data_IF_286058902102
#
_entry.id   IF_286058902102
#
_cell.length_a   1.000
_cell.length_b   1.000
_cell.length_c   1.000
_cell.angle_alpha   90.00
_cell.angle_beta   90.00
_cell.angle_gamma   90.00
#
_symmetry.space_group_name_H-M   'P 1'
#
loop_
_entity.id
_entity.type
_entity.pdbx_description
1 polymer ?
#
# COMPACT_ATOMS: atom_id res chain seq x y z
N UNK A 1 19.94 -15.91 1.66
CA UNK A 1 20.43 -15.39 3.20
C UNK A 1 19.48 -14.06 3.93
N UNK A 2 19.34 -14.06 5.01
CA UNK A 2 18.39 -13.53 5.90
C UNK A 2 19.00 -12.19 6.40
N UNK A 3 17.94 -11.56 5.89
CA UNK A 3 18.44 -10.40 6.69
C UNK A 3 17.61 -9.70 7.96
N UNK A 4 17.95 -9.40 9.31
CA UNK A 4 18.64 -9.60 9.68
C UNK A 4 19.30 -11.17 10.27
N UNK A 5 20.10 -11.60 10.49
CA UNK A 5 20.45 -13.14 11.40
C UNK A 5 19.59 -12.66 12.50
N UNK A 6 19.33 -14.41 12.86
CA UNK A 6 18.69 -14.49 14.29
C UNK A 6 19.48 -13.78 15.41
N UNK A 7 20.41 -13.77 15.63
CA UNK A 7 21.12 -13.25 16.67
C UNK A 7 20.96 -12.01 16.77
N UNK A 8 21.26 -11.21 15.25
CA UNK A 8 20.70 -9.39 14.93
C UNK A 8 19.13 -9.16 15.13
N UNK A 9 18.58 -10.17 15.05
CA UNK A 9 17.20 -10.24 15.42
C UNK A 9 16.41 -9.89 16.43
N UNK A 10 17.70 -10.76 17.34
CA UNK A 10 17.09 -10.52 18.90
C UNK A 10 17.86 -9.46 19.58
N UNK A 11 18.67 -8.65 19.35
CA UNK A 11 18.81 -7.50 19.62
C UNK A 11 18.34 -6.27 18.75
N UNK A 12 17.77 -6.14 17.95
CA UNK A 12 16.74 -5.36 16.98
C UNK A 12 15.32 -5.38 18.20
N UNK A 13 14.61 -6.98 18.72
CA UNK A 13 13.34 -6.84 19.13
C UNK A 13 14.08 -6.34 20.78
N UNK A 14 14.71 -6.06 21.22
CA UNK A 14 15.09 -5.29 22.57
C UNK A 14 14.90 -3.85 22.30
N UNK A 15 14.34 -3.07 21.50
CA UNK A 15 14.85 -1.68 21.10
C UNK A 15 13.46 -1.26 20.59
N UNK A 16 12.48 -2.17 19.73
CA UNK A 16 11.18 -1.85 19.46
C UNK A 16 10.28 -3.49 19.25
N UNK A 17 9.44 -2.80 18.76
CA UNK A 17 8.08 -3.97 18.51
C UNK A 17 7.87 -4.46 17.35
N UNK A 18 8.78 -4.08 16.33
CA UNK A 18 8.54 -4.34 14.78
C UNK A 18 9.73 -4.45 14.42
N UNK A 19 10.13 -5.51 14.08
CA UNK A 19 11.17 -5.62 13.25
C UNK A 19 11.20 -6.29 12.18
N UNK A 20 11.64 -5.79 10.77
CA UNK A 20 11.71 -5.99 9.52
C UNK A 20 12.69 -7.07 9.33
N UNK A 21 12.21 -8.35 8.89
CA UNK A 21 13.10 -9.39 8.53
C UNK A 21 12.99 -9.44 6.94
N UNK A 22 13.93 -9.65 6.18
CA UNK A 22 13.53 -9.73 4.74
C UNK A 22 14.62 -10.78 4.03
N UNK A 23 14.16 -11.23 2.95
CA UNK A 23 15.62 -12.12 1.86
C UNK A 23 15.37 -11.24 0.58
N UNK A 24 16.55 -10.76 0.38
CA UNK A 24 16.61 -10.25 -1.52
C UNK A 24 17.21 -10.96 -2.25
N UNK A 25 16.48 -11.49 -3.14
CA UNK A 25 16.59 -11.96 -4.04
C UNK A 25 16.79 -10.95 -5.51
N UNK A 26 17.32 -11.77 -6.90
CA UNK A 26 17.23 -11.32 -8.13
C UNK A 26 16.35 -11.30 -8.66
N UNK A 27 15.88 -10.07 -9.99
CA UNK A 27 14.27 -10.35 -10.69
C UNK A 27 14.77 -10.40 -11.90
N UNK A 28 15.47 -11.09 -11.79
CA UNK A 28 15.79 -11.61 -13.51
C UNK A 28 14.40 -11.61 -14.26
N UNK A 29 13.81 -13.03 -13.81
CA UNK A 29 12.78 -13.39 -14.11
C UNK A 29 11.39 -12.59 -13.55
N UNK A 30 11.17 -11.62 -13.22
CA UNK A 30 10.23 -11.07 -12.46
C UNK A 30 10.09 -9.70 -12.50
N UNK A 31 9.19 -8.99 -12.70
CA UNK A 31 8.65 -7.74 -12.62
C UNK A 31 7.47 -7.37 -11.40
N UNK A 32 7.37 -6.06 -10.95
CA UNK A 32 6.20 -5.72 -10.31
C UNK A 32 4.68 -6.23 -11.15
N UNK A 33 5.00 -5.89 -12.73
CA UNK A 33 3.22 -6.08 -12.90
C UNK A 33 3.07 -7.74 -12.58
N UNK A 34 4.40 -8.83 -12.92
CA UNK A 34 3.83 -9.88 -13.13
C UNK A 34 3.61 -10.74 -12.05
N UNK A 35 4.34 -10.09 -10.63
CA UNK A 35 4.23 -10.35 -9.21
C UNK A 35 3.05 -9.95 -8.78
N UNK A 36 2.46 -8.57 -9.23
CA UNK A 36 0.68 -7.94 -9.00
C UNK A 36 0.10 -9.15 -9.53
N UNK A 37 0.18 -9.65 -11.11
CA UNK A 37 -0.64 -11.06 -11.47
C UNK A 37 -0.43 -11.91 -10.66
N UNK A 38 0.22 -11.90 -9.89
CA UNK A 38 -0.05 -13.76 -9.37
C UNK A 38 -0.40 -13.33 -7.96
N UNK A 39 -0.51 -12.26 -7.16
CA UNK A 39 -1.01 -11.73 -6.03
C UNK A 39 -2.44 -11.43 -6.04
N UNK A 40 -2.96 -11.02 -7.19
CA UNK A 40 -3.70 -10.12 -8.02
C UNK A 40 -5.35 -10.45 -7.39
N UNK A 41 -5.75 -11.89 -6.87
CA UNK A 41 -6.37 -12.81 -6.96
C UNK A 41 -6.69 -12.32 -4.81
N UNK A 42 -5.88 -12.21 -4.14
CA UNK A 42 -5.63 -11.92 -2.82
C UNK A 42 -6.22 -10.29 -2.64
N UNK A 43 -7.09 -10.49 -1.38
CA UNK A 43 -8.09 -9.17 -0.83
C UNK A 43 -6.34 -8.00 -0.80
N UNK A 44 -7.20 -6.71 -1.46
CA UNK A 44 -6.50 -5.56 -1.08
C UNK A 44 -5.14 -5.61 -1.91
N UNK A 45 -4.66 -6.30 -2.93
CA UNK A 45 -3.65 -6.58 -2.91
C UNK A 45 -3.56 -4.99 -3.80
N UNK A 46 -2.00 -4.29 -3.92
CA UNK A 46 -1.59 -3.19 -4.29
C UNK A 46 -0.50 -2.86 -5.06
N UNK A 47 -0.52 -1.91 -6.07
CA UNK A 47 0.88 -1.58 -6.47
C UNK A 47 1.57 -0.45 -6.14
N UNK A 48 2.55 0.49 -5.65
CA UNK A 48 3.00 1.67 -5.55
C UNK A 48 3.80 1.85 -6.76
N UNK A 49 3.77 2.32 -7.26
CA UNK A 49 4.63 2.58 -8.40
C UNK A 49 5.01 4.29 -8.30
N UNK A 50 6.28 5.05 -7.94
CA UNK A 50 6.71 6.55 -8.13
C UNK A 50 7.08 6.95 -10.28
N UNK A 51 6.34 7.12 -10.21
CA UNK A 51 7.16 8.09 -11.68
C UNK A 51 7.17 9.81 -11.39
N UNK A 52 8.78 10.22 -11.72
CA UNK A 52 9.17 11.28 -11.75
C UNK A 52 8.78 12.15 -13.12
N UNK A 53 8.35 13.20 -13.20
CA UNK A 53 8.08 13.90 -14.70
C UNK A 53 8.05 12.67 -16.10
N UNK A 54 7.32 12.12 -15.78
CA UNK A 54 6.60 11.04 -16.92
C UNK A 54 7.57 10.05 -17.82
N UNK A 55 8.97 10.51 -16.72
CA UNK A 55 9.46 9.38 -17.97
C UNK A 55 10.72 8.51 -17.15
N UNK A 56 10.75 9.19 -15.65
CA UNK A 56 11.66 8.17 -14.86
C UNK A 56 11.04 7.50 -13.91
N UNK A 57 11.11 6.02 -13.83
CA UNK A 57 10.44 5.27 -12.63
C UNK A 57 11.13 5.61 -11.68
N UNK A 58 10.29 5.90 -10.50
CA UNK A 58 11.23 6.22 -9.21
C UNK A 58 12.01 4.53 -8.84
N UNK A 59 13.26 4.58 -7.80
CA UNK A 59 13.94 3.57 -7.34
C UNK A 59 13.21 2.40 -7.61
N UNK A 60 12.29 2.37 -6.34
CA UNK A 60 11.74 1.54 -6.05
C UNK A 60 9.51 1.10 -6.09
N UNK A 61 9.77 0.25 -6.50
CA UNK A 61 7.97 -0.36 -6.87
C UNK A 61 7.98 -1.31 -4.86
N UNK A 62 7.22 -0.89 -4.93
CA UNK A 62 5.95 -1.57 -3.77
C UNK A 62 4.73 -2.44 -4.34
N UNK A 63 4.76 -3.28 -3.21
CA UNK A 63 3.78 -4.68 -4.19
C UNK A 63 3.32 -5.63 -2.72
N UNK A 64 1.84 -5.25 -2.08
CA UNK A 64 1.85 -6.05 -1.20
C UNK A 64 -0.07 -6.16 -1.39
N UNK A 65 0.06 -6.87 -0.25
CA UNK A 65 -1.73 -7.52 -0.27
C UNK A 65 -1.76 -8.20 1.07
N UNK A 66 -3.62 -8.92 1.39
CA UNK A 66 -3.93 -9.07 2.83
C UNK A 66 -3.49 -8.38 3.93
N UNK A 67 -3.76 -7.10 4.07
CA UNK A 67 -3.73 -6.16 5.44
C UNK A 67 -3.99 -6.59 6.30
N UNK A 68 -3.23 -6.87 7.68
CA UNK A 68 -3.41 -7.13 8.50
C UNK A 68 -4.23 -6.13 9.54
N UNK A 69 -4.62 -5.06 8.92
CA UNK A 69 -5.43 -3.95 9.39
C UNK A 69 -5.73 -3.27 8.01
N UNK A 70 -6.95 -2.63 8.23
CA UNK A 70 -7.84 -2.23 7.35
C UNK A 70 -8.82 -1.17 7.92
N UNK A 71 -8.07 0.26 7.86
CA UNK A 71 -8.44 1.65 8.29
C UNK A 71 -9.60 2.32 7.30
N UNK A 72 -10.56 2.35 7.72
CA UNK A 72 -11.63 3.10 6.89
C UNK A 72 -12.09 4.27 7.42
N UNK A 73 -12.26 5.20 6.79
CA UNK A 73 -12.44 6.99 7.25
C UNK A 73 -14.44 6.88 6.28
N UNK A 74 -15.13 7.05 7.17
CA UNK A 74 -16.60 7.19 6.48
C UNK A 74 -17.44 8.01 6.77
N UNK A 75 -18.05 8.83 6.32
CA UNK A 75 -19.03 9.55 6.41
C UNK A 75 -19.71 9.58 8.44
N UNK A 76 -18.94 10.46 9.41
CA UNK A 76 -20.01 9.42 10.28
C UNK A 76 -19.09 8.64 11.44
N UNK A 77 -17.35 8.55 11.05
CA UNK A 77 -16.47 7.96 11.70
C UNK A 77 -15.80 7.09 11.25
N UNK A 78 -14.88 6.18 11.95
CA UNK A 78 -13.62 5.93 11.67
C UNK A 78 -14.06 4.14 12.28
N UNK A 79 -13.53 3.38 10.73
CA UNK A 79 -13.92 1.48 11.03
C UNK A 79 -12.47 0.68 11.03
N UNK A 80 -11.91 0.31 12.30
CA UNK A 80 -10.78 -0.45 11.64
C UNK A 80 -10.92 -2.01 11.89
N UNK A 81 -10.49 -2.77 10.67
CA UNK A 81 -10.91 -4.01 10.73
C UNK A 81 -9.85 -4.56 11.20
N UNK A 82 -9.20 -5.51 12.19
CA UNK A 82 -7.76 -6.20 12.48
C UNK A 82 -8.52 -7.64 13.08
N UNK A 83 -7.55 -8.86 12.54
CA UNK A 83 -7.64 -10.05 12.68
C UNK A 83 -8.89 -10.56 12.68
N UNK A 84 -9.72 -9.93 12.00
CA UNK A 84 -11.37 -10.60 11.97
C UNK A 84 -11.92 -9.76 12.44
N UNK A 85 -12.03 -8.83 13.60
CA UNK A 85 -11.99 -8.14 14.44
C UNK A 85 -13.13 -6.37 13.78
N UNK A 86 -13.88 -6.21 13.72
CA UNK A 86 -14.20 -4.59 13.81
C UNK A 86 -14.54 -3.43 14.51
N UNK A 87 -13.55 -2.40 14.88
CA UNK A 87 -14.10 -1.74 16.06
C UNK A 87 -14.30 -0.57 14.88
N UNK A 88 -15.58 0.10 15.33
CA UNK A 88 -15.95 1.34 15.26
C UNK A 88 -15.87 2.56 16.03
N UNK A 89 -15.24 3.67 15.80
CA UNK A 89 -15.01 5.10 16.67
C UNK A 89 -15.38 6.20 16.05
N UNK A 90 -15.91 7.16 16.55
CA UNK A 90 -16.73 8.07 16.17
C UNK A 90 -15.79 9.19 16.65
N UNK A 91 -14.52 10.04 16.61
CA UNK A 91 -13.76 11.06 16.92
C UNK A 91 -14.55 12.35 16.93
N UNK A 92 -14.25 13.01 17.75
CA UNK A 92 -15.32 14.20 17.88
C UNK A 92 -13.81 15.66 16.88
N UNK A 93 -12.90 15.28 16.15
CA UNK A 93 -12.07 15.75 15.65
C UNK A 93 -11.94 14.69 14.26
N UNK A 94 -10.56 15.68 14.07
CA UNK A 94 -9.87 14.62 12.94
C UNK A 94 -9.75 13.48 12.98
N UNK A 95 -10.33 12.19 11.67
CA UNK A 95 -10.64 10.91 11.90
C UNK A 95 -9.32 10.07 11.84
N UNK A 96 -7.85 11.41 11.30
CA UNK A 96 -6.53 10.55 11.07
C UNK A 96 -6.25 10.64 12.17
N UNK A 97 -6.59 11.36 13.18
CA UNK A 97 -5.95 11.42 14.64
C UNK A 97 -5.86 9.59 15.10
N UNK A 98 -7.72 9.07 14.54
CA UNK A 98 -7.11 7.99 15.23
C UNK A 98 -6.17 6.69 14.42
N UNK A 99 -5.95 7.02 13.13
CA UNK A 99 -4.59 6.33 12.37
C UNK A 99 -3.81 6.43 13.05
N UNK A 100 -3.11 7.96 13.62
CA UNK A 100 -2.10 7.99 14.29
C UNK A 100 -1.86 7.51 15.79
N UNK A 101 -3.03 7.39 16.47
CA UNK A 101 -2.99 6.69 17.90
C UNK A 101 -2.76 4.85 17.37
N UNK A 102 -3.53 4.44 16.26
CA UNK A 102 -3.21 3.24 16.12
C UNK A 102 -2.01 2.93 15.65
N UNK A 103 -1.65 3.35 15.04
CA UNK A 103 0.12 3.94 14.34
C UNK A 103 1.14 3.98 15.34
N UNK A 104 1.34 4.46 17.30
CA UNK A 104 1.43 4.82 17.58
C UNK A 104 2.44 3.51 18.34
N UNK A 105 1.39 2.46 18.38
CA UNK A 105 1.02 1.14 19.01
C UNK A 105 2.53 0.11 18.25
N UNK A 106 3.37 0.48 16.69
CA UNK A 106 4.44 0.11 16.24
C UNK A 106 5.53 1.40 16.69
N UNK A 107 6.76 0.22 17.46
CA UNK A 107 8.15 0.90 17.44
C UNK A 107 8.87 0.09 16.65
N UNK A 108 8.91 0.42 15.18
CA UNK A 108 9.64 -0.38 14.06
C UNK A 108 11.39 -0.26 14.27
N UNK A 109 11.98 -1.16 14.03
CA UNK A 109 13.65 -1.05 14.54
C UNK A 109 14.15 -1.48 12.89
N UNK A 110 14.19 -0.97 11.96
CA UNK A 110 14.38 -1.58 10.71
C UNK A 110 16.20 -2.05 11.24
N UNK A 111 16.72 -3.09 9.95
CA UNK A 111 17.91 -3.46 9.84
C UNK A 111 18.00 -2.40 8.62
N UNK A 112 19.26 -2.28 8.81
CA UNK A 112 20.32 -1.79 7.46
C UNK A 112 19.46 -1.89 5.79
N UNK A 113 19.92 -1.28 5.02
CA UNK A 113 19.79 -1.76 3.30
C UNK A 113 18.10 -1.73 3.01
N UNK A 114 16.91 -1.25 3.85
CA UNK A 114 15.66 -1.06 3.30
C UNK A 114 15.42 0.23 2.75
N UNK A 115 14.55 0.40 1.96
CA UNK A 115 14.17 2.35 1.77
C UNK A 115 13.41 2.50 3.07
N UNK A 116 13.17 3.64 2.72
CA UNK A 116 12.25 4.15 3.91
C UNK A 116 10.67 3.85 4.20
N UNK A 117 10.58 3.52 2.94
CA UNK A 117 9.00 2.61 3.26
C UNK A 117 9.71 0.86 3.30
N UNK A 118 9.42 0.43 4.17
CA UNK A 118 9.23 -0.90 4.52
C UNK A 118 7.90 -1.54 5.16
N UNK A 119 6.70 -0.78 5.47
CA UNK A 119 5.77 -1.63 6.17
C UNK A 119 4.89 0.23 6.61
N UNK A 120 3.99 -0.59 6.97
CA UNK A 120 3.12 0.67 7.71
C UNK A 120 1.80 1.04 6.95
N UNK A 121 1.18 2.64 7.16
CA UNK A 121 -0.65 2.77 6.52
C UNK A 121 -0.08 3.20 4.84
N UNK A 122 -0.37 2.21 4.04
CA UNK A 122 -0.67 2.50 2.58
C UNK A 122 -2.02 3.01 2.39
N UNK A 123 -2.38 4.31 1.45
CA UNK A 123 -3.30 4.68 1.22
C UNK A 123 -4.13 3.70 -0.07
N UNK A 124 -5.18 3.06 0.12
CA UNK A 124 -5.57 2.57 -1.00
C UNK A 124 -6.75 3.59 -1.91
N UNK A 125 -6.49 3.09 -2.90
CA UNK A 125 -7.71 3.73 -3.90
C UNK A 125 -8.80 3.66 -3.30
N UNK A 126 -9.27 4.91 -3.38
CA UNK A 126 -11.25 4.99 -3.02
C UNK A 126 -12.20 4.36 -4.26
N UNK A 127 -13.07 3.39 -3.88
CA UNK A 127 -14.15 3.12 -4.32
C UNK A 127 -15.10 4.23 -5.48
N UNK A 128 -16.23 4.16 -5.83
CA UNK A 128 -17.04 4.98 -6.11
C UNK A 128 -17.46 6.43 -5.26
N UNK A 129 -17.35 7.52 -5.05
CA UNK A 129 -17.57 8.29 -4.32
C UNK A 129 -18.75 8.45 -3.28
N UNK A 130 -19.32 6.96 -3.24
CA UNK A 130 -20.34 6.56 -2.20
C UNK A 130 -20.00 6.11 -0.53
N UNK A 131 -18.65 5.50 -0.39
CA UNK A 131 -18.72 4.26 0.20
C UNK A 131 -17.43 4.47 1.55
N UNK A 132 -16.49 5.14 0.97
CA UNK A 132 -15.27 5.59 2.00
C UNK A 132 -14.55 6.81 1.54
N UNK A 133 -14.13 7.51 2.92
CA UNK A 133 -13.42 9.02 2.40
C UNK A 133 -12.07 8.96 2.11
N UNK A 134 -11.43 7.84 3.12
CA UNK A 134 -10.63 7.22 2.91
C UNK A 134 -9.70 5.72 3.37
N UNK A 135 -8.97 5.27 2.81
CA UNK A 135 -8.62 3.62 3.22
C UNK A 135 -7.60 3.81 3.13
N UNK A 136 -6.86 3.25 4.43
CA UNK A 136 -5.34 2.54 4.74
C UNK A 136 -5.07 1.28 4.90
N UNK A 137 -3.95 0.79 4.22
CA UNK A 137 -4.22 -0.95 4.47
C UNK A 137 -2.40 -0.95 5.09
N UNK A 138 -2.66 -1.79 6.08
CA UNK A 138 -1.32 -1.69 7.07
C UNK A 138 -0.87 -3.70 6.67
N UNK A 139 -0.07 -3.77 6.23
CA UNK A 139 0.54 -5.13 5.80
C UNK A 139 1.70 -5.29 6.51
N UNK A 140 1.66 -6.70 7.05
CA UNK A 140 2.85 -7.26 7.29
C UNK A 140 3.99 -7.67 6.60
N UNK A 141 3.52 -8.42 4.90
CA UNK A 141 4.14 -8.06 4.04
C UNK A 141 4.78 -7.24 3.31
N UNK A 142 5.29 -7.30 2.41
CA UNK A 142 6.06 -5.98 1.75
C UNK A 142 6.85 -6.84 0.82
N UNK A 143 6.62 -6.50 -0.66
CA UNK A 143 7.40 -6.86 -2.13
C UNK A 143 8.22 -5.38 -2.35
N UNK A 144 9.50 -5.00 -2.09
CA UNK A 144 10.29 -4.26 -2.59
C UNK A 144 11.13 -4.28 -3.90
N UNK A 145 10.43 -3.72 -5.20
CA UNK A 145 11.48 -3.99 -6.02
C UNK A 145 12.40 -2.55 -6.17
N UNK A 146 13.89 -2.63 -6.06
CA UNK A 146 14.76 -2.34 -6.60
C UNK A 146 14.91 -2.63 -7.84
N UNK A 147 14.97 -1.09 -8.91
CA UNK A 147 14.70 -1.53 -10.42
C UNK A 147 16.26 -0.79 -10.90
N UNK A 148 17.20 -0.12 -9.77
CA UNK A 148 18.28 -0.03 -10.26
C UNK A 148 19.21 -1.29 -10.09
N UNK A 149 19.04 -2.07 -8.93
CA UNK A 149 19.96 -3.06 -8.67
C UNK A 149 19.31 -4.22 -9.26
N UNK A 150 17.91 -4.17 -9.91
CA UNK A 150 16.94 -5.60 -10.33
C UNK A 150 17.31 -6.31 -9.56
N UNK A 151 16.32 -6.01 -7.60
CA UNK A 151 16.42 -7.19 -7.26
C UNK A 151 15.23 -6.87 -6.34
N UNK A 152 14.73 -7.79 -5.89
CA UNK A 152 13.32 -7.93 -4.94
C UNK A 152 13.31 -8.54 -3.65
N UNK A 153 13.23 -7.52 -2.71
CA UNK A 153 13.37 -7.71 -1.35
C UNK A 153 11.85 -8.17 -0.94
N UNK A 154 11.80 -9.54 -0.20
CA UNK A 154 10.89 -10.14 0.24
C UNK A 154 10.70 -9.53 1.76
N UNK A 155 9.95 -8.73 1.99
CA UNK A 155 10.04 -8.06 3.62
C UNK A 155 8.82 -8.76 4.25
N UNK A 156 9.11 -8.84 5.60
CA UNK A 156 7.80 -9.20 6.95
C UNK A 156 8.14 -8.68 8.00
N UNK A 157 7.52 -7.49 8.53
CA UNK A 157 7.60 -7.00 9.28
C UNK A 157 7.18 -7.96 10.68
N UNK A 158 8.28 -8.20 11.36
CA UNK A 158 7.37 -9.33 12.68
C UNK A 158 7.13 -8.44 13.90
N UNK A 159 6.29 -8.63 14.89
CA UNK A 159 5.63 -8.14 15.81
C UNK A 159 6.52 -8.71 16.82
N UNK A 160 6.70 -8.27 17.99
CA UNK A 160 7.60 -8.82 19.01
C UNK A 160 6.52 -8.49 20.14
N UNK A 161 6.40 -9.73 20.92
CA UNK A 161 5.37 -10.27 21.95
C UNK A 161 5.80 -8.98 23.20
N UNK A 162 5.31 -8.68 23.76
CA UNK A 162 5.78 -7.74 25.10
C UNK A 162 6.88 -8.27 25.83
N UNK A 163 6.45 -9.58 26.16
CA UNK A 163 7.10 -10.59 27.22
C UNK A 163 8.71 -10.63 26.78
N UNK A 164 8.96 -10.76 25.42
CA UNK A 164 9.74 -10.91 24.41
C UNK A 164 10.11 -12.32 24.36
N UNK A 165 9.58 -13.29 24.71
CA UNK A 165 10.02 -14.48 24.91
C UNK A 165 9.62 -15.65 23.50
N UNK A 166 9.97 -16.49 23.13
CA UNK A 166 9.56 -16.96 21.82
C UNK A 166 10.16 -16.27 20.41
N UNK A 167 10.93 -16.02 20.41
CA UNK A 167 11.46 -14.92 19.34
C UNK A 167 12.15 -15.83 18.39
N UNK A 168 12.16 -16.75 18.71
CA UNK A 168 12.61 -18.06 17.74
C UNK A 168 12.10 -18.34 16.66
N UNK A 169 10.60 -18.66 17.30
CA UNK A 169 9.32 -19.21 16.17
C UNK A 169 8.72 -17.94 15.62
N UNK A 170 8.70 -16.80 16.30
CA UNK A 170 8.51 -15.50 15.57
C UNK A 170 9.21 -15.44 14.33
N UNK A 171 10.74 -15.41 14.46
CA UNK A 171 11.26 -15.86 13.43
C UNK A 171 11.26 -16.27 12.43
N UNK A 172 11.47 -17.54 13.36
CA UNK A 172 10.93 -19.11 12.78
C UNK A 172 9.40 -18.67 11.39
N UNK A 173 8.66 -18.40 11.95
CA UNK A 173 7.43 -17.68 11.37
C UNK A 173 7.42 -16.90 10.00
N UNK A 174 8.68 -15.91 10.23
CA UNK A 174 8.90 -14.70 9.47
C UNK A 174 9.52 -15.13 8.16
N UNK A 175 10.52 -15.93 8.28
CA UNK A 175 10.97 -16.80 7.45
C UNK A 175 10.32 -18.02 6.51
N UNK A 176 9.28 -18.74 7.43
CA UNK A 176 8.21 -19.32 6.89
C UNK A 176 7.68 -18.70 5.66
N UNK A 177 6.81 -17.41 6.22
CA UNK A 177 6.36 -16.56 5.06
C UNK A 177 7.09 -15.89 4.30
N UNK A 178 8.19 -15.41 4.12
CA UNK A 178 9.00 -14.99 3.16
C UNK A 178 9.29 -15.65 2.03
N UNK A 179 9.73 -17.12 2.54
CA UNK A 179 10.06 -18.39 1.74
C UNK A 179 8.51 -18.74 1.07
N UNK A 180 7.51 -18.51 1.44
CA UNK A 180 6.31 -19.33 1.07
C UNK A 180 5.55 -17.89 -0.25
N UNK A 181 6.45 -16.71 -0.10
CA UNK A 181 5.89 -15.28 -0.86
C UNK A 181 6.94 -15.75 -2.09
N UNK A 182 8.54 -15.92 -1.79
CA UNK A 182 9.25 -16.25 -2.75
C UNK A 182 9.09 -17.22 -3.47
N UNK A 183 8.19 -18.60 -3.05
CA UNK A 183 7.72 -20.01 -3.97
C UNK A 183 6.67 -19.35 -4.43
N UNK A 184 5.38 -18.25 -4.58
CA UNK A 184 4.80 -17.59 -5.31
C UNK A 184 5.27 -17.20 -6.61
N UNK A 185 6.31 -16.34 -5.95
CA UNK A 185 7.09 -15.51 -8.03
C UNK A 185 7.74 -16.79 -8.18
N UNK A 186 7.79 -17.81 -7.97
CA UNK A 186 8.55 -18.48 -8.54
C UNK A 186 7.69 -19.31 -9.87
N UNK A 187 6.35 -19.23 -9.06
CA UNK A 187 5.13 -20.01 -10.06
C UNK A 187 4.97 -19.29 -11.33
N UNK A 188 4.03 -19.90 -12.42
CA UNK A 188 4.14 -19.28 -13.91
C UNK A 188 3.18 -18.17 -13.61
N UNK A 189 3.09 -17.53 -14.18
CA UNK A 189 2.11 -15.85 -14.40
C UNK A 189 0.48 -16.87 -14.38
N UNK A 190 -0.16 -16.97 -13.74
CA UNK A 190 -1.74 -16.99 -14.51
C UNK A 190 -2.19 -16.78 -15.97
N UNK A 191 -2.55 -17.76 -16.49
CA UNK A 191 -2.90 -17.24 -17.73
C UNK A 191 -3.93 -17.06 -18.57
N UNK A 192 -4.61 -16.09 -17.15
CA UNK A 192 -5.89 -14.69 -17.80
C UNK A 192 -5.36 -13.87 -18.36
N UNK A 193 -4.11 -13.27 -18.93
CA UNK A 193 -3.96 -12.39 -19.22
C UNK A 193 -4.47 -12.64 -21.11
N UNK A 194 -5.91 -12.12 -21.33
CA UNK A 194 -6.08 -12.13 -21.98
C UNK A 194 -5.41 -10.62 -22.61
N UNK A 195 -5.04 -11.20 -23.68
CA UNK A 195 -4.22 -8.97 -24.47
C UNK A 195 -5.86 -8.78 -24.77
N UNK A 196 -6.40 -7.47 -23.96
CA UNK A 196 -7.41 -6.72 -24.08
C UNK A 196 -7.30 -6.63 -25.87
N UNK A 197 -8.68 -6.89 -26.92
CA UNK A 197 -8.44 -6.24 -27.86
C UNK A 197 -8.50 -4.81 -27.84
N UNK A 198 -7.25 -4.31 -28.46
CA UNK A 198 -7.50 -2.84 -28.74
C UNK A 198 -8.51 -2.23 -29.22
N UNK A 199 -9.16 -2.98 -30.15
CA UNK A 199 -10.37 -3.07 -31.13
C UNK A 199 -11.81 -3.04 -30.10
N UNK A 200 -11.22 -3.91 -29.31
CA UNK A 200 -13.41 -5.09 -29.16
C UNK A 200 -13.67 -4.08 -27.87
N UNK A 201 -12.99 -3.35 -27.28
CA UNK A 201 -13.74 -2.03 -26.42
C UNK A 201 -13.97 -0.40 -27.03
N UNK A 202 -15.05 -0.24 -27.34
CA UNK A 202 -15.10 1.39 -27.86
C UNK A 202 -15.88 1.54 -26.13
N UNK A 203 -15.59 2.06 -25.13
CA UNK A 203 -16.46 2.34 -24.27
C UNK A 203 -17.16 3.17 -24.54
N UNK A 204 -18.40 3.24 -24.44
CA UNK A 204 -19.59 4.58 -24.29
C UNK A 204 -19.25 5.44 -22.96
N UNK A 205 -18.07 6.36 -23.67
CA UNK A 205 -18.30 7.63 -22.70
C UNK A 205 -19.55 8.15 -22.44
N UNK A 206 -20.37 8.25 -21.32
CA UNK A 206 -21.64 9.60 -21.02
C UNK A 206 -21.08 10.72 -20.26
N UNK A 207 -21.04 11.65 -20.52
CA UNK A 207 -20.65 12.83 -19.77
C UNK A 207 -22.02 12.75 -18.47
N UNK A 208 -21.05 12.81 -17.17
CA UNK A 208 -22.08 13.55 -16.17
C UNK A 208 -22.22 14.54 -15.92
N UNK A 209 -22.78 15.51 -17.21
CA UNK A 209 -22.86 16.93 -17.26
C UNK A 209 -23.13 17.63 -18.58
N UNK A 210 -24.06 18.01 -18.48
CA UNK A 210 -24.33 18.96 -19.88
C UNK A 210 -23.32 20.23 -20.37
N UNK A 211 -23.20 19.87 -21.18
CA UNK A 211 -22.22 20.84 -21.96
C UNK A 211 -21.97 22.56 -21.73
N UNK A 212 -23.39 22.59 -22.27
CA UNK A 212 -23.87 23.95 -21.69
C UNK A 212 -23.18 24.55 -20.21
N UNK A 213 -23.89 23.32 -19.13
CA UNK A 213 -23.83 23.63 -17.68
C UNK A 213 -22.44 23.73 -17.54
N UNK A 214 -21.42 23.43 -18.21
CA UNK A 214 -20.02 23.62 -17.57
C UNK A 214 -19.42 24.84 -18.19
N UNK A 215 -19.74 25.46 -19.23
CA UNK A 215 -19.53 26.47 -19.92
C UNK A 215 -19.76 27.40 -19.18
N UNK A 216 -21.50 27.62 -18.48
CA UNK A 216 -22.12 28.27 -17.52
C UNK A 216 -20.96 28.03 -16.13
N UNK A 217 -20.66 27.13 -15.70
CA UNK A 217 -19.44 27.03 -14.43
C UNK A 217 -18.21 27.77 -15.12
N UNK A 218 -17.87 27.39 -16.30
CA UNK A 218 -17.08 28.74 -16.18
C UNK A 218 -16.62 29.93 -16.61
N UNK A 219 -17.78 30.37 -16.95
CA UNK A 219 -17.80 31.69 -17.15
C UNK A 219 -18.50 32.21 -16.02
N UNK A 220 -19.08 31.69 -15.17
CA UNK A 220 -19.14 32.22 -13.37
C UNK A 220 -17.95 32.26 -12.59
N UNK A 221 -17.12 30.68 -12.93
CA UNK A 221 -15.69 31.24 -12.08
C UNK A 221 -15.21 32.37 -12.91
N UNK A 222 -14.94 33.09 -14.31
CA UNK A 222 -14.22 33.96 -14.84
C UNK A 222 -14.41 35.39 -13.72
N UNK A 223 -16.11 35.31 -13.36
CA UNK A 223 -16.39 36.31 -13.06
C UNK A 223 -15.97 36.72 -11.78
N UNK A 224 -15.66 35.38 -10.97
CA UNK A 224 -15.33 35.23 -9.53
C UNK A 224 -13.77 36.02 -9.82
N UNK A 225 -13.21 35.48 -10.49
CA UNK A 225 -11.69 35.71 -10.77
C UNK A 225 -11.32 37.68 -11.59
N UNK A 226 -12.42 38.17 -12.22
CA UNK A 226 -12.65 39.48 -12.43
C UNK A 226 -12.81 40.26 -11.25
N UNK A 227 -13.87 39.84 -10.64
CA UNK A 227 -14.02 40.32 -9.29
C UNK A 227 -13.00 39.85 -8.14
N UNK A 228 -11.93 39.76 -8.29
CA UNK A 228 -11.18 39.85 -7.18
C UNK A 228 -11.02 38.40 -6.29
N UNK A 229 -12.47 37.59 -6.27
CA UNK A 229 -12.72 36.71 -5.15
C UNK A 229 -11.31 35.10 -5.15
N UNK A 230 -11.19 34.94 -6.23
CA UNK A 230 -10.14 33.73 -6.77
C UNK A 230 -8.94 34.10 -7.84
N UNK A 231 -8.01 33.23 -7.71
CA UNK A 231 -7.03 33.50 -8.72
C UNK A 231 -7.06 32.35 -9.84
N UNK A 232 -7.46 31.18 -9.73
CA UNK A 232 -8.19 29.93 -10.24
C UNK A 232 -8.95 28.81 -9.52
N UNK A 233 -9.68 28.75 -10.43
CA UNK A 233 -10.68 27.54 -10.01
C UNK A 233 -10.84 26.24 -10.92
N UNK A 234 -10.67 24.98 -10.31
CA UNK A 234 -10.21 23.91 -10.80
C UNK A 234 -11.72 23.60 -11.07
N UNK A 235 -12.39 23.48 -12.43
CA UNK A 235 -13.77 22.40 -12.53
C UNK A 235 -13.66 21.22 -12.76
N UNK A 236 -14.51 20.30 -12.92
CA UNK A 236 -14.48 18.51 -13.52
C UNK A 236 -15.53 18.23 -13.35
#
# INVERSE_FOLDING_TARGET
MYCPSFKEFQDLAQRGNLVPVYREILADEETAVTALMKISHRPYAFLLESVEGGEKWGRYTFLGADPRVIFRVRAGGVEIQENGETKRLRPSGDPLTCLKELMEKYRPVPPGGLPRFFGGAARAPLGPPEMDDAVFLITDSLLIFDNVRHTIKVVLCAEIPAEKKGLEAVYGEALMKIEGIIELLRQPVPSSASSPDPRGANPAFHPNMEEETFKGMVRRAKEYIEQGDVIQVVLS
#
